data_IF_028682427656
#
_entry.id   IF_028682427656
#
_cell.length_a   1.000
_cell.length_b   1.000
_cell.length_c   1.000
_cell.angle_alpha   90.00
_cell.angle_beta   90.00
_cell.angle_gamma   90.00
#
_symmetry.space_group_name_H-M   'P 1'
#
loop_
_entity.id
_entity.type
_entity.pdbx_description
1 polymer ?
#
# COMPACT_ATOMS: atom_id res chain seq x y z
N UNK A 1 -10.67 -1.72 6.71
CA UNK A 1 -9.87 -1.91 5.51
C UNK A 1 -10.89 -1.80 4.68
N UNK A 2 -12.72 -1.72 5.04
CA UNK A 2 -13.68 -1.28 3.57
C UNK A 2 -13.37 0.00 3.10
N UNK A 3 -13.51 1.08 3.83
CA UNK A 3 -13.63 2.24 3.82
C UNK A 3 -12.46 3.12 3.07
N UNK A 4 -11.10 3.06 2.68
CA UNK A 4 -10.63 2.90 2.30
C UNK A 4 -10.77 2.29 0.33
N UNK A 5 -10.72 1.05 0.40
CA UNK A 5 -11.14 0.12 -0.83
C UNK A 5 -12.58 1.18 -1.51
N UNK A 6 -13.13 1.27 -0.62
CA UNK A 6 -14.70 1.83 -1.61
C UNK A 6 -14.57 3.38 -1.59
N UNK A 7 -13.25 4.30 -1.17
CA UNK A 7 -13.57 6.22 -0.96
C UNK A 7 -11.89 5.81 -2.59
N UNK A 8 -11.21 5.16 -2.47
CA UNK A 8 -10.02 5.74 -3.33
C UNK A 8 -9.78 4.66 -4.39
N UNK A 9 -10.71 3.46 -4.28
CA UNK A 9 -10.66 2.59 -5.72
C UNK A 9 -9.01 1.78 -5.51
N UNK A 10 -8.58 1.92 -3.77
CA UNK A 10 -7.49 0.76 -4.39
C UNK A 10 -7.30 -0.33 -3.11
N UNK A 11 -7.16 -1.22 -4.04
CA UNK A 11 -7.15 -2.70 -3.71
C UNK A 11 -6.22 -2.91 -2.10
N UNK A 12 -6.29 -1.97 -1.76
CA UNK A 12 -5.58 -2.18 -0.22
C UNK A 12 -6.28 -3.25 0.54
N UNK A 13 -5.36 -4.54 0.87
CA UNK A 13 -5.52 -5.18 1.93
C UNK A 13 -4.02 -5.89 2.95
N UNK A 14 -4.18 -5.99 4.46
CA UNK A 14 -3.30 -6.35 5.41
C UNK A 14 -2.83 -7.38 4.81
N UNK A 15 -1.45 -7.40 4.96
CA UNK A 15 -0.10 -8.10 4.35
C UNK A 15 0.09 -8.24 2.59
N UNK A 16 -0.70 -7.73 1.52
CA UNK A 16 -0.45 -7.35 0.76
C UNK A 16 1.00 -6.35 0.71
N UNK A 17 1.45 -6.94 -0.78
CA UNK A 17 2.92 -6.45 -1.00
C UNK A 17 2.76 -4.73 -1.74
N UNK A 18 3.18 -4.09 -1.46
CA UNK A 18 3.45 -2.78 -2.08
C UNK A 18 4.91 -2.07 -2.24
N UNK A 19 4.59 -1.14 -3.05
CA UNK A 19 6.21 -0.72 -3.27
C UNK A 19 5.82 1.31 -3.31
N UNK A 20 6.38 1.77 -1.95
CA UNK A 20 6.02 3.43 -1.95
C UNK A 20 7.63 3.92 -2.22
N UNK A 21 7.18 4.59 -3.36
CA UNK A 21 8.48 5.64 -3.58
C UNK A 21 9.53 4.79 -3.70
N UNK A 22 9.73 3.65 -4.45
CA UNK A 22 10.67 3.05 -5.29
C UNK A 22 11.34 1.60 -3.84
N UNK A 23 10.76 2.15 -2.42
CA UNK A 23 11.00 1.19 -1.13
C UNK A 23 9.55 -0.19 -1.02
N UNK A 24 10.11 -1.25 -1.32
CA UNK A 24 9.03 -2.48 -0.86
C UNK A 24 8.91 -2.38 0.59
N UNK A 25 7.68 -2.82 0.66
CA UNK A 25 7.08 -3.31 2.04
C UNK A 25 5.56 -4.10 2.24
N UNK A 26 4.99 -4.25 3.18
CA UNK A 26 3.97 -4.78 3.38
C UNK A 26 3.35 -3.87 4.39
N UNK A 27 1.59 -3.89 4.01
CA UNK A 27 0.62 -3.33 4.44
C UNK A 27 0.15 -3.54 5.71
N UNK A 28 0.95 -3.23 7.03
CA UNK A 28 0.61 -3.67 8.40
C UNK A 28 -1.04 -3.54 8.54
N UNK A 29 -1.40 -1.96 8.63
CA UNK A 29 -2.47 -1.60 8.50
C UNK A 29 -3.15 -0.30 8.12
N UNK A 30 -4.44 0.24 7.92
CA UNK A 30 -4.42 1.30 7.67
C UNK A 30 -5.89 2.00 8.29
N UNK A 31 -5.64 3.43 8.39
CA UNK A 31 -6.08 4.08 9.73
C UNK A 31 -6.30 5.62 8.95
N UNK A 32 -7.39 6.32 9.50
CA UNK A 32 -7.12 7.91 9.02
C UNK A 32 -6.96 7.92 7.73
N UNK A 33 -7.24 7.11 6.72
CA UNK A 33 -7.10 6.92 5.36
C UNK A 33 -5.52 7.02 4.57
N UNK A 34 -5.10 6.90 5.75
CA UNK A 34 -3.51 6.40 5.45
C UNK A 34 -3.36 4.58 5.38
N UNK A 35 -2.61 4.27 4.21
CA UNK A 35 -1.89 3.03 4.89
C UNK A 35 0.01 3.40 5.54
N UNK A 36 -0.45 2.50 6.68
CA UNK A 36 0.77 2.32 7.45
C UNK A 36 1.92 1.00 6.95
N UNK A 37 2.96 1.04 5.72
CA UNK A 37 3.45 0.04 5.50
C UNK A 37 4.83 -0.15 6.04
N UNK A 38 4.89 -1.31 6.30
CA UNK A 38 6.31 -2.11 7.02
C UNK A 38 7.23 -2.03 6.04
N UNK A 39 8.18 -1.48 5.60
CA UNK A 39 9.28 -1.21 4.75
C UNK A 39 10.07 -2.72 4.95
N UNK A 40 10.29 -3.04 3.89
CA UNK A 40 11.47 -4.31 4.09
C UNK A 40 13.09 -4.05 4.98
N UNK A 41 13.15 -4.33 5.95
CA UNK A 41 14.41 -3.59 7.09
C UNK A 41 13.96 -2.97 7.94
N UNK A 42 12.65 -2.56 7.66
CA UNK A 42 11.78 -1.56 9.05
C UNK A 42 11.68 -2.30 10.45
N UNK A 43 11.41 -1.47 11.51
CA UNK A 43 10.63 -2.37 12.36
C UNK A 43 9.69 -1.70 12.61
N UNK A 44 8.90 -0.38 11.85
CA UNK A 44 8.21 0.69 12.05
C UNK A 44 7.27 0.03 11.24
N UNK A 45 6.10 0.24 11.28
CA UNK A 45 5.22 1.01 9.84
C UNK A 45 5.14 2.24 9.68
N UNK A 46 5.08 2.92 8.63
CA UNK A 46 5.06 4.37 8.48
C UNK A 46 3.85 4.57 7.73
N UNK A 47 3.21 5.65 8.26
CA UNK A 47 2.41 6.28 7.38
C UNK A 47 2.35 6.47 5.62
N UNK A 48 1.24 6.08 4.70
CA UNK A 48 2.06 6.30 2.85
C UNK A 48 0.61 6.85 2.97
N UNK A 49 0.39 7.89 2.04
CA UNK A 49 -0.73 7.82 1.34
C UNK A 49 -1.24 7.33 0.19
N UNK A 50 -2.55 6.37 0.23
CA UNK A 50 -2.97 5.27 -0.77
C UNK A 50 -2.43 5.52 -2.03
N UNK A 51 -2.55 6.91 -2.51
CA UNK A 51 -2.42 7.37 -4.04
C UNK A 51 -1.42 8.04 -4.07
N UNK A 52 -0.18 8.17 -3.57
CA UNK A 52 1.08 9.14 -3.82
C UNK A 52 1.70 7.80 -4.24
N UNK A 53 2.16 7.54 -5.45
CA UNK A 53 3.91 6.78 -5.66
C UNK A 53 3.67 5.19 -5.25
N UNK A 54 2.56 4.61 -5.42
CA UNK A 54 1.97 3.56 -4.26
C UNK A 54 2.11 2.50 -5.68
N UNK A 55 2.69 1.70 -5.67
CA UNK A 55 2.36 -0.05 -6.57
C UNK A 55 1.69 -0.66 -5.78
N UNK A 56 0.71 -1.30 -5.91
CA UNK A 56 0.03 -2.98 -4.98
C UNK A 56 0.35 -3.61 -5.85
N UNK A 57 1.14 -4.91 -5.27
CA UNK A 57 0.97 -6.29 -5.84
C UNK A 57 -0.05 -7.37 -5.72
N UNK A 58 -0.01 -8.32 -6.37
CA UNK A 58 -0.78 -9.54 -6.28
C UNK A 58 -0.23 -10.46 -5.22
N UNK A 59 -0.69 -11.50 -5.09
CA UNK A 59 0.05 -12.72 -4.15
C UNK A 59 1.16 -13.07 -5.37
N UNK A 60 1.35 -13.05 -6.15
CA UNK A 60 2.23 -13.60 -7.13
C UNK A 60 3.20 -12.83 -7.83
N UNK A 61 3.27 -11.46 -7.13
CA UNK A 61 3.92 -10.47 -7.41
C UNK A 61 3.90 -9.36 -8.59
N UNK A 62 2.37 -9.71 -9.28
CA UNK A 62 2.20 -8.75 -10.38
C UNK A 62 1.66 -7.72 -9.90
N UNK A 63 1.86 -6.69 -10.80
CA UNK A 63 1.18 -5.26 -10.21
C UNK A 63 0.12 -5.32 -10.90
N UNK A 64 -0.88 -5.03 -9.45
CA UNK A 64 -2.22 -4.88 -9.19
C UNK A 64 -2.87 -3.53 -9.73
N UNK A 65 -2.26 -2.79 -9.04
CA UNK A 65 -2.43 -1.00 -9.16
C UNK A 65 -1.14 -0.63 -9.23
N UNK A 66 -1.04 0.77 -9.83
CA UNK A 66 0.18 1.49 -10.12
C UNK A 66 -0.22 3.31 -10.30
N UNK A 67 -0.36 3.74 -8.91
CA UNK A 67 -0.58 5.25 -8.75
C UNK A 67 0.68 5.81 -8.92
N UNK A 68 1.67 5.28 -9.90
CA UNK A 68 2.47 6.77 -10.53
C UNK A 68 2.68 7.35 -11.81
N UNK A 69 1.34 6.28 -12.52
CA UNK A 69 1.15 6.15 -14.02
C UNK A 69 -0.28 7.01 -14.08
N UNK A 70 -0.78 7.77 -12.88
CA UNK A 70 -1.89 8.66 -12.95
C UNK A 70 -1.43 10.23 -13.43
#
# INVERSE_FOLDING_TARGET
MDHIRRTRGVPAKRGMRVEVNGSKGQIASARGGYLYVRFDGGRCSVPCHPTWRVVYFDDDGNVLHDTRSS
#
